data_IF_446820257991
#
_entry.id   IF_446820257991
#
_cell.length_a   1.000
_cell.length_b   1.000
_cell.length_c   1.000
_cell.angle_alpha   90.00
_cell.angle_beta   90.00
_cell.angle_gamma   90.00
#
_symmetry.space_group_name_H-M   'P 1'
#
loop_
_entity.id
_entity.type
_entity.pdbx_description
1 polymer ?
#
# COMPACT_ATOMS: atom_id res chain seq x y z
N UNK A 1 -14.83 2.05 -3.81
CA UNK A 1 -13.74 1.83 -5.36
C UNK A 1 -12.64 1.86 -4.30
N UNK A 2 -11.95 1.95 -3.27
CA UNK A 2 -10.82 1.59 -3.12
C UNK A 2 -10.90 0.70 -1.28
N UNK A 3 -12.24 0.81 -0.86
CA UNK A 3 -12.20 0.02 0.36
C UNK A 3 -12.90 -2.10 -0.21
N UNK A 4 -11.98 -3.08 -0.01
CA UNK A 4 -12.40 -4.34 0.15
C UNK A 4 -13.98 -4.33 0.50
N UNK A 5 -14.68 -4.79 -0.20
CA UNK A 5 -16.14 -4.60 -0.14
C UNK A 5 -16.56 -5.55 1.06
N UNK A 6 -15.98 -6.45 1.03
CA UNK A 6 -15.93 -7.98 2.09
C UNK A 6 -14.97 -8.14 3.49
N UNK A 7 -14.35 -6.76 4.05
CA UNK A 7 -13.15 -6.75 4.95
C UNK A 7 -13.39 -7.40 5.79
N UNK A 8 -15.18 -6.94 6.13
CA UNK A 8 -15.20 -7.33 7.40
C UNK A 8 -15.70 -8.30 7.65
N UNK A 9 -16.09 -9.34 6.47
CA UNK A 9 -16.64 -10.54 6.44
C UNK A 9 -15.36 -11.40 6.69
N UNK A 10 -14.57 -10.97 6.05
CA UNK A 10 -13.00 -11.64 5.66
C UNK A 10 -12.45 -11.17 7.22
N UNK A 11 -12.33 -10.40 8.09
CA UNK A 11 -12.22 -10.28 9.66
C UNK A 11 -12.49 -11.06 10.09
N UNK A 12 -14.04 -11.27 10.04
CA UNK A 12 -14.66 -12.19 11.43
C UNK A 12 -14.42 -13.77 10.78
N UNK A 13 -14.18 -14.34 9.25
CA UNK A 13 -13.95 -15.41 9.19
C UNK A 13 -12.22 -15.62 9.72
N UNK A 14 -11.41 -14.67 9.58
CA UNK A 14 -9.84 -14.79 10.43
C UNK A 14 -10.31 -15.12 12.46
N UNK A 15 -11.44 -14.22 13.04
CA UNK A 15 -11.63 -14.41 14.22
C UNK A 15 -12.23 -16.15 14.37
N UNK A 16 -13.34 -16.57 13.69
CA UNK A 16 -13.85 -17.86 13.34
C UNK A 16 -12.26 -19.01 13.34
N UNK A 17 -11.54 -18.84 12.47
CA UNK A 17 -10.58 -19.25 12.16
C UNK A 17 -9.32 -19.58 13.79
N UNK A 18 -9.17 -18.25 14.06
CA UNK A 18 -8.72 -18.31 15.67
C UNK A 18 -9.12 -19.16 16.80
N UNK A 19 -10.52 -19.12 16.89
CA UNK A 19 -11.13 -19.53 17.90
C UNK A 19 -11.34 -20.90 18.01
N UNK A 20 -11.27 -21.90 16.20
CA UNK A 20 -11.28 -22.92 16.33
C UNK A 20 -9.48 -23.59 15.91
N UNK A 21 -8.42 -22.51 16.56
CA UNK A 21 -7.33 -23.42 16.17
C UNK A 21 -6.06 -23.33 15.11
N UNK A 22 -7.45 -22.64 14.14
CA UNK A 22 -6.42 -22.39 12.57
C UNK A 22 -5.83 -21.48 12.41
N UNK A 23 -4.66 -21.08 13.07
CA UNK A 23 -3.73 -19.57 12.62
C UNK A 23 -3.22 -20.49 11.10
N UNK A 24 -3.51 -19.22 9.93
CA UNK A 24 -2.95 -19.19 8.69
C UNK A 24 -1.35 -18.76 9.05
N UNK A 25 -0.86 -18.16 9.74
CA UNK A 25 0.30 -17.41 10.13
C UNK A 25 0.91 -16.72 10.63
N UNK A 26 1.75 -15.66 11.03
CA UNK A 26 2.05 -15.02 12.13
C UNK A 26 1.15 -13.36 11.80
N UNK A 27 0.60 -13.40 10.21
CA UNK A 27 -0.36 -12.30 9.97
C UNK A 27 -1.71 -12.51 9.76
N UNK A 28 -1.62 -13.56 10.67
CA UNK A 28 -3.39 -13.97 11.18
C UNK A 28 -4.42 -13.08 11.65
N UNK A 29 -5.12 -12.42 10.92
CA UNK A 29 -6.24 -11.01 11.31
C UNK A 29 -5.54 -9.90 11.39
N UNK A 30 -4.64 -9.89 10.59
CA UNK A 30 -3.64 -8.18 10.74
C UNK A 30 -4.28 -7.62 9.26
N UNK A 31 -4.65 -6.52 10.00
CA UNK A 31 -5.47 -5.46 8.88
C UNK A 31 -4.66 -4.79 7.92
N UNK A 32 -4.52 -4.58 6.81
CA UNK A 32 -3.55 -3.68 6.27
C UNK A 32 -3.85 -3.39 4.78
N UNK A 33 -3.09 -1.96 4.13
CA UNK A 33 -3.45 -1.09 3.38
C UNK A 33 -2.44 -1.57 2.14
N UNK A 34 -2.91 -1.24 1.33
CA UNK A 34 -1.65 -1.09 -0.75
C UNK A 34 -2.02 -0.25 -1.09
N UNK A 35 -0.94 0.39 -1.61
CA UNK A 35 -0.34 1.33 -2.27
C UNK A 35 -1.13 1.36 -3.76
N UNK A 36 -1.66 2.37 -4.27
CA UNK A 36 -2.60 1.56 -5.71
C UNK A 36 -2.06 1.58 -7.04
N UNK A 37 -0.57 1.25 -6.91
CA UNK A 37 -0.32 0.68 -8.23
C UNK A 37 0.05 -1.25 -8.07
N UNK A 38 -0.23 -1.51 -6.24
CA UNK A 38 -0.39 -3.05 -6.46
C UNK A 38 -1.72 -3.50 -6.04
N UNK A 39 -2.15 -4.66 -7.40
CA UNK A 39 -3.08 -5.47 -8.06
C UNK A 39 -4.06 -6.32 -6.66
N UNK A 40 -5.01 -6.33 -6.39
CA UNK A 40 -5.17 -6.54 -5.42
C UNK A 40 -6.88 -6.31 -5.82
N UNK A 41 -7.71 -7.95 -6.10
CA UNK A 41 -8.88 -8.11 -6.52
C UNK A 41 -9.77 -7.94 -5.45
N UNK A 42 -10.97 -7.83 -5.80
CA UNK A 42 -11.42 -7.18 -6.43
C UNK A 42 -11.87 -5.53 -6.80
N UNK A 43 -10.36 -5.04 -6.10
CA UNK A 43 -10.51 -3.08 -6.38
C UNK A 43 -10.07 -3.07 -7.42
N UNK A 44 -10.02 -2.05 -8.24
CA UNK A 44 -9.23 -1.25 -9.14
C UNK A 44 -7.70 -0.83 -8.53
N UNK A 45 -7.17 -1.22 -9.96
CA UNK A 45 -5.57 -0.50 -9.70
C UNK A 45 -5.32 0.40 -10.43
N UNK A 46 -5.11 1.86 -10.08
CA UNK A 46 -4.98 2.37 -10.98
C UNK A 46 -4.14 3.48 -11.29
N UNK A 47 -2.71 3.64 -10.47
CA UNK A 47 -1.28 4.26 -10.18
C UNK A 47 -2.11 6.09 -10.16
N UNK A 48 -3.27 5.87 -9.13
CA UNK A 48 -4.03 7.33 -8.91
C UNK A 48 -4.33 7.92 -10.15
N UNK A 49 -4.42 7.51 -11.60
CA UNK A 49 -5.04 7.84 -13.03
C UNK A 49 -6.63 7.66 -13.37
N UNK A 50 -7.07 8.68 -13.42
CA UNK A 50 -8.31 8.26 -13.81
C UNK A 50 -8.04 7.31 -15.46
N UNK A 51 -7.43 7.00 -16.19
CA UNK A 51 -7.34 6.28 -17.16
C UNK A 51 -7.13 4.76 -16.66
N UNK A 52 -7.17 4.35 -15.38
CA UNK A 52 -7.15 3.14 -14.91
C UNK A 52 -8.41 2.91 -13.67
N UNK A 53 -9.39 3.83 -13.79
CA UNK A 53 -9.81 3.41 -12.45
C UNK A 53 -11.00 2.24 -12.27
N UNK A 54 -11.00 1.77 -14.22
CA UNK A 54 -11.84 0.60 -14.16
C UNK A 54 -10.87 -0.34 -14.43
N UNK A 55 -9.68 -0.58 -14.36
CA UNK A 55 -8.84 -1.46 -14.27
C UNK A 55 -9.05 -2.31 -13.54
N UNK A 56 -8.72 -3.87 -13.38
CA UNK A 56 -9.44 -4.69 -12.13
C UNK A 56 -8.64 -5.96 -12.42
N UNK A 57 -7.47 -6.29 -12.05
CA UNK A 57 -6.95 -6.94 -11.89
C UNK A 57 -6.83 -8.61 -11.45
N UNK A 58 -6.26 -9.57 -11.36
CA UNK A 58 -5.94 -10.47 -10.23
C UNK A 58 -5.42 -9.69 -9.42
N UNK A 59 -4.99 -10.89 -8.19
CA UNK A 59 -4.11 -10.13 -7.24
C UNK A 59 -2.83 -10.41 -7.68
N UNK A 60 -1.67 -9.07 -6.67
CA UNK A 60 -0.38 -9.58 -7.66
C UNK A 60 0.01 -10.57 -6.27
N UNK A 61 1.51 -11.40 -6.72
CA UNK A 61 2.14 -12.62 -5.98
C UNK A 61 2.00 -11.97 -4.88
N UNK A 62 2.20 -10.82 -4.51
CA UNK A 62 2.64 -10.17 -2.78
C UNK A 62 1.42 -10.18 -2.20
N UNK A 63 0.21 -9.58 -2.87
CA UNK A 63 -1.31 -9.65 -2.01
C UNK A 63 -1.18 -11.44 -1.89
N UNK A 64 -1.57 -12.63 -2.58
CA UNK A 64 -1.55 -13.57 -2.84
C UNK A 64 -0.59 -14.39 -1.69
N UNK A 65 0.21 -14.04 -1.40
CA UNK A 65 1.31 -14.40 -0.40
C UNK A 65 0.34 -13.81 1.12
N UNK A 66 0.61 -12.41 1.19
CA UNK A 66 -0.49 -11.82 2.19
C UNK A 66 -1.70 -12.71 2.53
N UNK A 67 -2.48 -12.52 2.21
CA UNK A 67 -3.76 -13.11 1.99
C UNK A 67 -3.44 -14.95 2.54
N UNK A 68 -2.67 -15.26 2.04
CA UNK A 68 -2.32 -16.70 2.49
C UNK A 68 -1.59 -16.91 3.68
N UNK A 69 -1.06 -15.84 4.38
CA UNK A 69 -0.39 -15.66 5.44
C UNK A 69 -1.93 -15.40 6.72
N UNK A 70 -2.76 -15.05 6.10
CA UNK A 70 -4.07 -14.29 6.98
C UNK A 70 -4.12 -12.91 7.17
N UNK A 71 -3.48 -11.89 6.69
CA UNK A 71 -3.94 -10.92 6.14
C UNK A 71 -5.23 -10.19 6.23
N UNK A 72 -5.91 -9.21 6.34
CA UNK A 72 -7.10 -8.79 5.75
C UNK A 72 -6.67 -7.52 5.01
N UNK A 73 -6.90 -7.57 3.74
CA UNK A 73 -6.76 -6.47 2.79
C UNK A 73 -7.43 -5.48 2.66
N UNK A 74 -7.40 -4.40 3.57
CA UNK A 74 -8.53 -3.04 4.15
C UNK A 74 -9.21 -2.60 2.54
N UNK A 75 -8.11 -2.40 2.12
CA UNK A 75 -8.28 -1.23 0.84
C UNK A 75 -6.88 -1.10 0.07
N UNK A 76 -7.38 0.58 -0.88
CA UNK A 76 -5.73 0.82 -1.75
C UNK A 76 -5.76 2.19 -0.97
N UNK A 77 -4.34 2.48 -0.67
CA UNK A 77 -4.10 3.87 -0.66
C UNK A 77 -3.74 4.41 -1.55
N UNK A 78 -3.78 6.34 -1.43
CA UNK A 78 -3.59 7.38 -2.02
C UNK A 78 -2.12 7.17 -2.46
N UNK A 79 -1.70 7.48 -3.93
CA UNK A 79 0.10 7.76 -4.48
C UNK A 79 -0.20 9.17 -4.97
N UNK A 80 1.17 9.60 -5.21
CA UNK A 80 1.07 10.28 -6.58
C UNK A 80 1.21 9.86 -7.54
N UNK A 81 0.78 10.48 -8.44
CA UNK A 81 -0.05 10.02 -9.60
C UNK A 81 1.04 9.40 -10.49
N UNK A 82 1.09 7.93 -10.80
CA UNK A 82 2.49 7.23 -11.87
C UNK A 82 3.19 7.20 -10.67
N UNK A 83 3.57 7.14 -9.79
CA UNK A 83 4.83 7.39 -8.83
C UNK A 83 5.19 8.34 -8.90
N UNK A 84 4.85 9.62 -8.72
CA UNK A 84 5.56 10.71 -9.36
C UNK A 84 6.39 10.69 -10.69
N UNK A 85 5.90 9.36 -11.63
CA UNK A 85 6.95 9.58 -13.18
C UNK A 85 6.05 9.97 -13.75
N UNK A 86 4.96 10.97 -13.92
CA UNK A 86 4.55 11.59 -14.81
C UNK A 86 5.04 12.79 -15.77
N UNK A 87 5.67 13.07 -14.75
CA UNK A 87 6.47 14.48 -15.43
C UNK A 87 6.83 15.13 -14.66
N UNK A 88 7.89 15.96 -14.96
CA UNK A 88 8.93 17.15 -13.96
C UNK A 88 7.98 17.81 -12.90
N UNK A 89 6.73 18.59 -13.18
CA UNK A 89 5.94 19.16 -12.56
C UNK A 89 4.80 17.95 -11.45
N UNK A 90 5.42 16.89 -11.38
CA UNK A 90 4.51 15.66 -10.46
C UNK A 90 4.46 16.29 -9.00
N UNK A 91 3.77 16.07 -8.36
CA UNK A 91 3.15 16.60 -6.81
C UNK A 91 3.25 15.52 -5.49
N UNK A 92 4.10 15.20 -5.31
CA UNK A 92 4.12 14.41 -3.82
C UNK A 92 2.67 14.38 -3.26
N UNK A 93 1.98 13.18 -3.53
CA UNK A 93 0.64 12.63 -2.44
C UNK A 93 -0.80 12.77 -3.31
N UNK A 94 -0.19 13.76 -4.54
CA UNK A 94 -1.68 14.36 -5.37
C UNK A 94 -1.60 13.05 -6.54
N UNK A 95 -3.12 12.79 -6.70
CA UNK A 95 -3.27 11.62 -7.95
C UNK A 95 -4.44 12.72 -8.29
N UNK A 96 -4.60 12.27 -9.71
CA UNK A 96 -6.33 13.13 -10.09
C UNK A 96 -7.31 12.00 -9.94
N UNK A 97 -7.26 10.71 -9.02
CA UNK A 97 -7.95 9.96 -8.53
C UNK A 97 -8.65 9.94 -6.97
N UNK A 98 -7.07 10.66 -6.56
CA UNK A 98 -7.63 10.93 -4.93
C UNK A 98 -7.43 11.88 -4.38
N UNK A 99 -6.94 12.89 -4.95
CA UNK A 99 -6.66 14.29 -4.92
C UNK A 99 -5.58 14.71 -3.97
N UNK A 100 -4.85 15.45 -3.47
CA UNK A 100 -3.65 15.53 -2.09
C UNK A 100 -3.94 15.07 -1.09
N UNK A 101 -3.13 13.79 -1.11
CA UNK A 101 -2.92 13.26 0.45
C UNK A 101 -2.15 13.97 1.44
N UNK A 102 -2.17 14.69 2.68
CA UNK A 102 -1.86 15.27 3.51
C UNK A 102 -0.89 15.13 4.46
N UNK A 103 0.39 15.87 5.10
CA UNK A 103 0.95 15.02 5.78
C UNK A 103 -0.19 15.19 6.77
N UNK A 104 -0.32 14.34 8.41
CA UNK A 104 -1.29 13.66 10.02
C UNK A 104 -0.77 14.92 10.51
N UNK A 105 0.51 15.56 10.32
CA UNK A 105 1.39 16.35 11.58
C UNK A 105 1.08 17.73 10.94
N UNK A 106 1.06 18.33 10.25
CA UNK A 106 1.29 19.30 9.31
C UNK A 106 0.77 19.18 7.98
N UNK A 107 -0.65 19.62 8.14
CA UNK A 107 -1.59 19.54 6.72
C UNK A 107 -1.15 20.40 5.54
N UNK A 108 -0.37 21.85 6.05
CA UNK A 108 0.12 22.20 4.97
C UNK A 108 1.23 22.18 4.14
N UNK A 109 2.24 20.92 4.85
CA UNK A 109 3.11 20.08 4.50
C UNK A 109 3.07 19.06 3.44
N UNK A 110 4.58 18.81 2.67
CA UNK A 110 3.80 17.80 1.90
C UNK A 110 4.17 16.16 2.38
N UNK A 111 3.26 15.19 2.04
CA UNK A 111 3.57 13.86 2.75
C UNK A 111 4.92 13.49 2.45
N UNK A 112 5.50 13.90 1.57
CA UNK A 112 6.41 13.39 0.24
C UNK A 112 5.61 12.10 -0.44
N UNK A 113 6.13 11.28 -1.17
CA UNK A 113 6.06 10.30 -1.90
C UNK A 113 6.82 9.22 -2.69
N UNK A 114 6.31 8.35 -3.36
CA UNK A 114 4.94 8.22 -4.18
C UNK A 114 4.11 7.59 -3.06
N UNK A 115 4.97 6.98 -2.17
CA UNK A 115 3.66 6.10 -0.97
C UNK A 115 3.42 6.66 -0.22
N UNK A 116 2.84 8.15 -0.47
CA UNK A 116 2.40 8.74 0.63
C UNK A 116 0.93 8.05 1.40
N UNK A 117 -0.11 7.63 1.00
CA UNK A 117 -1.08 7.15 1.34
C UNK A 117 -0.62 6.06 2.41
N UNK A 118 0.17 5.47 2.12
CA UNK A 118 0.30 4.43 2.74
C UNK A 118 1.20 4.58 3.95
N UNK A 119 2.30 5.65 3.97
CA UNK A 119 2.80 6.41 5.06
C UNK A 119 1.90 6.80 5.82
N UNK A 120 1.25 8.05 5.21
CA UNK A 120 0.17 8.70 6.67
C UNK A 120 -0.76 7.84 6.69
N UNK A 121 -1.24 6.74 6.45
CA UNK A 121 -2.89 5.65 6.86
C UNK A 121 -1.86 5.13 8.43
N UNK A 122 -0.40 4.97 8.03
CA UNK A 122 -0.01 3.91 9.73
C UNK A 122 0.36 5.30 10.69
N UNK A 123 1.25 6.20 10.16
CA UNK A 123 0.87 7.45 10.89
C UNK A 123 -0.47 7.91 11.65
N UNK A 124 -1.67 8.01 10.89
CA UNK A 124 -2.48 8.32 11.52
C UNK A 124 -2.79 7.37 12.25
N UNK A 125 -2.58 6.54 12.43
CA UNK A 125 -2.46 5.03 13.01
C UNK A 125 -3.83 4.21 12.93
N UNK A 126 -4.83 4.44 11.19
CA UNK A 126 -5.59 3.54 10.83
C UNK A 126 -4.87 2.29 10.47
N UNK A 127 -3.87 2.23 10.66
CA UNK A 127 -3.67 0.63 10.29
C UNK A 127 -2.27 0.39 11.18
N UNK A 128 -2.18 -0.95 11.49
CA UNK A 128 -0.57 -1.03 11.96
C UNK A 128 0.12 -1.07 10.83
N UNK A 129 0.25 -1.77 9.69
CA UNK A 129 1.40 -1.92 8.09
C UNK A 129 0.30 -1.85 7.12
N UNK A 130 1.71 -1.15 6.29
CA UNK A 130 0.84 -0.89 5.30
C UNK A 130 1.59 -1.05 4.23
N UNK A 131 1.58 -1.66 2.75
CA UNK A 131 2.77 -1.96 1.38
C UNK A 131 2.69 -0.68 0.78
N UNK A 132 4.09 -0.11 0.55
CA UNK A 132 4.58 0.88 -0.48
C UNK A 132 5.28 0.08 -1.82
N UNK A 133 5.35 0.92 -2.69
CA UNK A 133 6.63 0.46 -3.46
C UNK A 133 7.77 1.47 -3.33
N UNK A 134 9.14 1.49 -3.86
CA UNK A 134 9.71 2.31 -4.10
C UNK A 134 10.77 1.99 -5.65
N UNK A 135 11.52 2.95 -6.41
CA UNK A 135 11.70 3.00 -6.73
C UNK A 135 13.20 3.95 -7.04
N UNK A 136 12.97 4.96 -6.45
CA UNK A 136 14.01 5.85 -5.45
C UNK A 136 13.20 6.83 -4.56
N UNK A 137 13.46 6.39 -3.01
CA UNK A 137 12.41 7.42 -2.16
C UNK A 137 11.72 6.84 -2.05
N UNK A 138 10.91 6.45 -2.95
CA UNK A 138 9.06 6.32 -2.35
C UNK A 138 8.59 5.30 -1.37
N UNK A 139 9.67 4.90 -0.71
CA UNK A 139 8.88 4.01 0.65
C UNK A 139 9.61 5.09 2.08
N UNK A 140 10.95 5.20 1.32
CA UNK A 140 11.74 6.02 2.73
C UNK A 140 11.78 7.42 2.82
N UNK A 141 11.28 8.19 2.01
CA UNK A 141 10.84 9.65 1.81
C UNK A 141 9.42 9.62 2.36
N UNK A 142 8.28 9.50 2.44
CA UNK A 142 6.96 9.52 3.02
C UNK A 142 7.00 8.87 4.17
N UNK A 143 7.86 7.41 4.74
CA UNK A 143 8.20 6.99 5.51
C UNK A 143 9.23 7.93 6.80
N UNK A 144 9.82 8.85 6.13
CA UNK A 144 10.64 9.88 6.74
C UNK A 144 10.08 10.93 7.47
N UNK A 145 9.49 11.49 6.40
CA UNK A 145 8.41 12.82 6.26
C UNK A 145 7.11 12.90 7.72
N UNK A 146 6.57 11.62 7.48
CA UNK A 146 5.33 11.34 8.51
C UNK A 146 5.80 10.54 9.92
N UNK A 147 6.91 10.57 9.86
CA UNK A 147 7.82 9.89 11.66
C UNK A 147 7.64 8.25 11.59
N UNK A 148 7.20 7.71 10.40
CA UNK A 148 6.92 6.10 10.65
C UNK A 148 8.64 5.22 10.24
N UNK A 149 8.21 3.85 10.11
CA UNK A 149 9.32 3.22 9.60
C UNK A 149 8.77 2.59 8.13
N UNK A 150 9.77 2.60 6.94
CA UNK A 150 10.08 2.35 5.77
C UNK A 150 11.06 1.76 5.63
N UNK A 151 10.90 0.38 4.74
CA UNK A 151 11.92 -0.51 4.39
C UNK A 151 11.91 -1.07 2.70
N UNK A 152 12.91 -0.20 2.02
CA UNK A 152 12.88 -0.90 0.54
C UNK A 152 13.44 -2.31 0.83
N UNK A 153 13.11 -3.20 0.36
CA UNK A 153 13.91 -4.61 0.57
C UNK A 153 15.03 -4.45 -0.83
N UNK A 154 15.99 -5.42 -0.92
CA UNK A 154 16.97 -5.21 -1.78
C UNK A 154 16.26 -5.92 -3.07
N UNK A 155 16.96 -5.27 -4.35
CA UNK A 155 15.51 -5.56 -5.53
C UNK A 155 15.28 -7.03 -5.94
N UNK A 156 14.50 -7.76 -6.35
CA UNK A 156 14.26 -9.57 -6.13
C UNK A 156 14.46 -9.78 -4.85
N UNK A 157 14.42 -9.18 -3.55
CA UNK A 157 13.59 -10.04 -2.87
C UNK A 157 12.46 -10.39 -2.80
N UNK A 158 11.37 -9.41 -2.79
CA UNK A 158 10.17 -9.51 -2.86
C UNK A 158 9.62 -9.13 -4.19
N UNK A 159 8.79 -10.46 -4.71
CA UNK A 159 8.12 -10.35 -6.15
C UNK A 159 7.29 -8.47 -6.47
N UNK A 160 7.57 -8.79 -7.89
CA UNK A 160 6.75 -7.54 -8.71
C UNK A 160 6.06 -7.60 -9.24
N UNK A 161 5.34 -8.95 -9.45
CA UNK A 161 4.32 -9.54 -10.17
C UNK A 161 2.98 -8.85 -9.92
N UNK A 162 2.67 -8.33 -10.73
CA UNK A 162 1.19 -7.52 -10.04
C UNK A 162 1.15 -6.40 -10.08
N UNK A 163 2.39 -5.77 -9.78
CA UNK A 163 3.08 -4.08 -9.67
C UNK A 163 3.11 -3.30 -10.86
N UNK A 164 2.46 -2.33 -11.01
CA UNK A 164 2.60 -1.53 -11.77
C UNK A 164 3.91 -0.57 -11.94
N UNK A 165 4.73 -1.10 -13.00
CA UNK A 165 6.33 -0.87 -13.09
C UNK A 165 6.18 0.61 -13.13
N UNK A 166 7.73 1.17 -12.61
CA UNK A 166 8.71 2.20 -13.41
C UNK A 166 9.87 1.92 -13.74
N UNK A 167 11.16 0.95 -13.01
CA UNK A 167 12.35 0.47 -13.52
C UNK A 167 12.29 -0.82 -12.90
N UNK A 168 12.74 -1.86 -13.91
CA UNK A 168 12.68 -3.35 -13.52
C UNK A 168 14.21 -3.31 -12.60
N UNK A 169 14.95 -2.76 -12.93
CA UNK A 169 16.28 -2.66 -12.12
C UNK A 169 16.41 -2.32 -10.55
N UNK A 170 14.93 -1.46 -10.21
CA UNK A 170 15.52 -0.62 -9.19
C UNK A 170 14.15 -0.89 -8.09
N UNK A 171 12.75 -1.45 -8.55
CA UNK A 171 11.36 -1.75 -8.06
C UNK A 171 11.70 -2.66 -7.16
N UNK A 172 10.91 -2.27 -6.56
CA UNK A 172 10.71 -3.13 -4.93
C UNK A 172 9.46 -2.30 -4.25
N UNK A 173 8.78 -3.54 -3.80
CA UNK A 173 7.65 -3.31 -2.67
C UNK A 173 8.30 -3.76 -1.47
N UNK A 174 7.64 -2.94 -0.09
CA UNK A 174 7.86 -2.87 0.81
C UNK A 174 7.14 -2.44 2.09
N UNK A 175 7.34 -2.60 3.47
CA UNK A 175 6.33 -2.64 4.38
C UNK A 175 6.68 -1.62 5.03
N UNK A 176 5.66 -0.19 5.64
CA UNK A 176 5.64 1.02 6.51
C UNK A 176 5.10 0.36 7.72
N UNK A 177 5.52 1.10 8.64
CA UNK A 177 4.78 0.60 10.33
C UNK A 177 5.17 1.54 11.21
N UNK A 178 4.85 1.61 12.26
CA UNK A 178 5.17 2.69 13.36
C UNK A 178 6.59 2.22 13.92
N UNK A 179 6.60 0.63 14.25
CA UNK A 179 7.90 0.18 14.71
C UNK A 179 8.41 -1.00 14.22
N UNK A 180 9.71 -1.38 14.32
CA UNK A 180 10.81 -2.68 13.54
C UNK A 180 10.20 -3.60 14.56
N UNK A 181 9.81 -3.80 15.78
CA UNK A 181 9.28 -4.60 16.71
C UNK A 181 7.32 -5.06 16.63
#
# INVERSE_FOLDING_TARGET
DRLTPDALKEAAARDRDRRDGRLRGPLHGIPLLLKDNINAAPMATSAGSLALQGFRPDDAYLVRRLRDAGAVVLGKTNLSEWANFRGNASISGWSARGGQTRNPYRISHSPCGSSSGSAVAVAANLVSVAIGTETDGSIVCPAAINGVVGLKPTVGLVSRDGIIPISFSQDAPGPMTLSIT
#
